data_IF_923628655405
#
_entry.id   IF_923628655405
#
_cell.length_a   1.000
_cell.length_b   1.000
_cell.length_c   1.000
_cell.angle_alpha   90.00
_cell.angle_beta   90.00
_cell.angle_gamma   90.00
#
_symmetry.space_group_name_H-M   'P 1'
#
loop_
_entity.id
_entity.type
_entity.pdbx_description
1 polymer ?
#
# COMPACT_ATOMS: atom_id res chain seq x y z
N UNK A 1 -20.07 -28.04 -51.29
CA UNK A 1 -18.67 -27.35 -51.10
C UNK A 1 -18.57 -26.67 -49.85
N UNK A 2 -17.95 -26.75 -49.27
CA UNK A 2 -17.67 -26.07 -48.02
C UNK A 2 -16.74 -25.02 -47.67
N UNK A 3 -16.87 -24.05 -47.92
CA UNK A 3 -15.82 -22.77 -48.17
C UNK A 3 -15.65 -22.11 -46.44
N UNK A 4 -13.76 -22.28 -46.30
CA UNK A 4 -12.93 -22.14 -45.39
C UNK A 4 -13.28 -20.67 -45.24
N UNK A 5 -13.55 -19.95 -43.95
CA UNK A 5 -13.08 -18.79 -44.10
C UNK A 5 -12.57 -18.39 -42.73
N UNK A 6 -11.48 -18.70 -42.89
CA UNK A 6 -10.11 -18.31 -41.69
C UNK A 6 -10.40 -16.87 -41.29
N UNK A 7 -10.89 -16.13 -40.31
CA UNK A 7 -10.27 -14.91 -39.80
C UNK A 7 -9.16 -14.55 -39.25
N UNK A 8 -8.38 -13.57 -40.02
CA UNK A 8 -6.69 -13.24 -39.76
C UNK A 8 -6.79 -12.49 -38.14
N UNK A 9 -5.92 -12.53 -37.79
CA UNK A 9 -4.97 -11.30 -36.82
C UNK A 9 -5.70 -12.01 -35.13
N UNK A 10 -5.20 -12.70 -34.73
CA UNK A 10 -5.37 -13.11 -33.07
C UNK A 10 -3.52 -12.96 -33.38
N UNK A 11 -2.91 -11.86 -33.19
CA UNK A 11 -1.61 -11.72 -32.20
C UNK A 11 -1.33 -12.35 -30.97
N UNK A 12 -0.95 -13.71 -30.96
CA UNK A 12 -0.38 -14.59 -29.84
C UNK A 12 0.80 -14.00 -29.36
N UNK A 13 1.21 -12.88 -29.09
CA UNK A 13 2.13 -12.83 -28.27
C UNK A 13 2.96 -14.57 -27.76
N UNK A 14 4.09 -14.62 -27.71
CA UNK A 14 4.49 -15.89 -27.58
C UNK A 14 4.82 -15.13 -25.70
N UNK A 15 4.27 -16.19 -25.38
CA UNK A 15 5.09 -16.46 -23.70
C UNK A 15 6.04 -17.42 -23.74
N UNK A 16 7.18 -16.90 -23.93
CA UNK A 16 7.94 -17.24 -23.84
C UNK A 16 8.47 -17.27 -22.36
N UNK A 17 8.44 -18.97 -22.26
CA UNK A 17 8.62 -19.56 -20.79
C UNK A 17 10.12 -19.43 -20.51
N UNK A 18 10.72 -18.54 -19.90
CA UNK A 18 12.10 -18.35 -19.81
C UNK A 18 11.77 -19.09 -18.29
N UNK A 19 12.89 -20.38 -18.38
CA UNK A 19 13.39 -20.80 -16.76
C UNK A 19 13.53 -19.63 -15.77
N UNK A 20 13.37 -19.51 -14.63
CA UNK A 20 12.91 -19.30 -13.63
C UNK A 20 14.56 -19.48 -12.95
N UNK A 21 15.82 -18.95 -13.40
CA UNK A 21 17.06 -18.59 -13.00
C UNK A 21 16.71 -17.04 -11.88
N UNK A 22 16.91 -17.62 -10.78
CA UNK A 22 16.51 -17.01 -9.13
C UNK A 22 17.46 -15.73 -9.63
N UNK A 23 17.21 -14.59 -10.34
CA UNK A 23 17.12 -12.96 -10.36
C UNK A 23 17.30 -12.79 -9.24
N UNK A 24 18.45 -11.86 -8.56
CA UNK A 24 18.30 -11.43 -7.65
C UNK A 24 17.18 -10.38 -6.94
N UNK A 25 16.98 -10.86 -5.76
CA UNK A 25 15.61 -9.98 -5.00
C UNK A 25 15.75 -8.58 -5.60
N UNK A 26 15.05 -8.24 -6.21
CA UNK A 26 15.07 -6.77 -6.82
C UNK A 26 14.32 -5.89 -5.61
N UNK A 27 15.19 -4.79 -4.80
CA UNK A 27 14.65 -4.12 -3.76
C UNK A 27 14.46 -4.43 -2.24
N UNK A 28 15.55 -4.95 -2.02
CA UNK A 28 16.07 -5.83 -0.57
C UNK A 28 16.29 -4.42 -0.14
N UNK A 29 15.78 -4.31 1.35
CA UNK A 29 16.80 -3.25 1.95
C UNK A 29 18.34 -2.86 1.79
N UNK A 30 18.61 -1.54 1.73
CA UNK A 30 19.71 -1.01 1.62
C UNK A 30 20.49 -1.19 3.25
N UNK A 31 21.63 -0.70 3.65
CA UNK A 31 22.75 -1.23 4.58
C UNK A 31 21.82 -0.30 5.99
N UNK A 32 21.24 0.48 5.34
CA UNK A 32 21.21 1.90 6.06
C UNK A 32 19.82 1.55 6.50
N UNK A 33 18.59 1.21 5.76
CA UNK A 33 17.70 0.73 6.18
C UNK A 33 17.67 -0.42 6.97
N UNK A 34 18.74 -1.72 6.88
CA UNK A 34 19.16 -2.83 7.55
C UNK A 34 19.36 -2.39 8.56
N UNK A 35 20.12 -2.09 9.42
CA UNK A 35 20.53 -1.08 10.21
C UNK A 35 19.67 -0.43 11.44
N UNK A 36 19.08 0.31 10.37
CA UNK A 36 17.79 0.68 11.10
C UNK A 36 16.27 -0.32 12.02
N UNK A 37 16.60 -1.10 10.93
CA UNK A 37 15.64 -2.25 11.01
C UNK A 37 16.12 -3.07 12.24
N UNK A 38 17.37 -3.19 12.39
CA UNK A 38 18.27 -4.06 13.55
C UNK A 38 17.72 -3.30 15.14
N UNK A 39 18.53 -2.00 14.94
CA UNK A 39 18.08 -1.40 15.93
C UNK A 39 16.18 -1.14 16.26
N UNK A 40 15.51 -0.97 15.62
CA UNK A 40 13.89 -1.06 15.75
C UNK A 40 13.92 -2.72 16.72
N UNK A 41 13.82 -3.61 15.84
CA UNK A 41 13.75 -4.89 16.31
C UNK A 41 14.46 -5.18 17.63
N UNK A 42 15.79 -4.61 17.82
CA UNK A 42 16.53 -4.52 19.39
C UNK A 42 15.74 -3.74 20.42
N UNK A 43 15.32 -2.38 19.79
CA UNK A 43 14.01 -2.06 20.83
C UNK A 43 12.87 -2.51 21.59
N UNK A 44 12.13 -3.19 20.27
CA UNK A 44 11.27 -4.26 20.47
C UNK A 44 11.33 -5.43 21.47
N UNK A 45 12.44 -5.79 21.30
CA UNK A 45 12.83 -7.36 21.67
C UNK A 45 14.19 -7.49 22.03
N UNK A 46 14.23 -6.45 23.45
CA UNK A 46 15.81 -6.54 23.97
C UNK A 46 16.14 -7.72 24.39
N UNK A 47 15.75 -8.79 24.12
CA UNK A 47 16.17 -10.12 24.72
C UNK A 47 16.65 -10.50 23.90
N UNK A 48 16.53 -10.06 22.61
CA UNK A 48 17.21 -10.66 21.23
C UNK A 48 18.90 -10.27 20.92
N UNK A 49 19.25 -9.42 22.32
CA UNK A 49 20.45 -8.65 21.85
C UNK A 49 20.57 -7.44 20.48
N UNK A 50 22.15 -7.23 20.66
CA UNK A 50 21.93 -6.16 19.41
C UNK A 50 22.38 -6.14 17.80
N UNK A 51 22.29 -7.71 17.91
CA UNK A 51 22.34 -7.95 16.50
C UNK A 51 21.51 -9.15 16.24
N UNK A 52 20.38 -9.23 16.28
CA UNK A 52 19.11 -9.88 15.50
C UNK A 52 19.08 -11.12 14.49
N UNK A 53 19.17 -12.28 14.49
CA UNK A 53 18.91 -12.59 12.74
C UNK A 53 17.58 -12.14 12.45
N UNK A 54 17.54 -11.44 11.37
CA UNK A 54 16.68 -11.07 10.31
C UNK A 54 16.55 -11.48 9.13
N UNK A 55 15.18 -12.28 8.92
CA UNK A 55 15.00 -13.00 7.89
C UNK A 55 13.30 -12.24 7.19
N UNK A 56 13.82 -12.06 5.77
CA UNK A 56 12.75 -11.14 4.42
C UNK A 56 12.38 -11.88 3.50
N UNK A 57 10.53 -12.19 4.03
CA UNK A 57 10.29 -12.82 2.19
C UNK A 57 9.08 -11.94 1.96
N UNK A 58 8.42 -12.14 0.69
CA UNK A 58 7.59 -11.37 0.05
C UNK A 58 6.33 -11.27 1.09
N UNK A 59 5.45 -9.53 1.44
CA UNK A 59 4.43 -9.70 2.47
C UNK A 59 3.37 -10.32 1.63
N UNK A 60 3.54 -9.92 0.16
CA UNK A 60 2.00 -9.95 -0.53
C UNK A 60 2.73 -9.96 -1.97
N UNK A 61 1.71 -11.07 -2.47
CA UNK A 61 1.80 -11.15 -4.15
C UNK A 61 2.18 -10.36 -5.41
N UNK A 62 2.65 -10.43 -6.78
CA UNK A 62 2.96 -9.39 -7.36
C UNK A 62 2.01 -8.69 -8.06
N UNK A 63 1.84 -7.71 -7.53
CA UNK A 63 0.42 -7.06 -8.04
C UNK A 63 -0.24 -6.55 -7.03
N UNK A 64 -0.31 -7.20 -6.00
CA UNK A 64 -1.07 -6.40 -4.65
C UNK A 64 -0.56 -5.18 -3.97
N UNK A 65 0.72 -4.88 -4.37
CA UNK A 65 1.02 -3.55 -3.68
C UNK A 65 1.04 -2.85 -5.03
N UNK A 66 0.05 -1.79 -5.09
CA UNK A 66 0.67 -0.60 -6.34
C UNK A 66 2.01 0.25 -6.43
N UNK A 67 2.52 0.77 -5.07
CA UNK A 67 3.19 1.55 -5.14
C UNK A 67 4.34 1.01 -3.87
N UNK A 68 5.46 0.82 -4.46
CA UNK A 68 6.42 0.23 -3.53
C UNK A 68 6.79 -1.38 -3.50
N UNK A 69 7.18 -1.84 -2.39
CA UNK A 69 7.60 -2.78 -2.12
C UNK A 69 7.24 -3.50 -0.49
N UNK A 70 6.77 -4.35 -0.69
CA UNK A 70 6.26 -5.00 1.16
C UNK A 70 7.04 -5.88 1.42
N UNK A 71 7.70 -6.01 2.47
CA UNK A 71 8.79 -7.34 3.00
C UNK A 71 7.65 -7.46 4.21
N UNK A 72 7.74 -9.17 4.56
CA UNK A 72 7.86 -9.35 5.81
C UNK A 72 9.09 -9.32 6.50
N UNK A 73 9.57 -9.25 7.82
CA UNK A 73 10.13 -9.29 8.60
C UNK A 73 10.10 -10.19 9.80
N UNK A 74 11.18 -11.03 10.09
CA UNK A 74 10.90 -12.15 11.03
C UNK A 74 12.02 -11.98 12.03
N UNK A 75 11.94 -11.53 12.80
CA UNK A 75 12.72 -11.84 13.55
C UNK A 75 13.00 -13.11 14.69
N UNK A 76 14.68 -13.37 15.06
CA UNK A 76 15.14 -14.33 15.18
C UNK A 76 14.35 -15.50 14.93
N UNK A 77 14.03 -15.75 13.61
CA UNK A 77 12.81 -16.93 13.08
C UNK A 77 11.35 -17.24 14.05
N UNK A 78 11.04 -16.25 14.64
CA UNK A 78 9.84 -16.48 15.80
C UNK A 78 8.98 -15.95 14.80
N UNK A 79 7.93 -17.01 14.14
CA UNK A 79 6.67 -15.83 13.98
C UNK A 79 6.12 -14.76 14.68
N UNK A 80 5.66 -14.57 15.31
CA UNK A 80 5.51 -13.54 16.75
C UNK A 80 5.75 -12.67 17.04
N UNK A 81 7.28 -12.68 16.55
CA UNK A 81 7.94 -11.03 16.56
C UNK A 81 7.92 -10.96 14.54
N UNK A 82 7.22 -11.05 13.79
CA UNK A 82 6.98 -10.44 12.47
C UNK A 82 6.57 -8.90 12.59
N UNK A 83 7.07 -8.12 11.41
CA UNK A 83 6.72 -6.68 11.23
C UNK A 83 6.92 -6.85 9.59
N UNK A 84 5.96 -5.84 9.08
CA UNK A 84 5.61 -5.40 7.35
C UNK A 84 6.66 -4.00 7.40
N UNK A 85 7.40 -4.18 6.37
CA UNK A 85 8.48 -3.32 5.90
C UNK A 85 8.14 -2.78 4.97
N UNK A 86 7.78 -1.79 4.35
CA UNK A 86 7.17 -1.25 3.06
C UNK A 86 8.70 -0.37 2.52
N UNK A 87 8.90 -1.12 1.34
CA UNK A 87 10.04 -0.05 0.93
C UNK A 87 9.81 0.59 -0.44
N UNK A 88 10.33 2.00 -0.68
CA UNK A 88 10.09 2.40 -2.44
C UNK A 88 11.27 1.35 -3.34
N UNK A 89 10.88 1.45 -4.28
CA UNK A 89 11.38 0.89 -4.89
C UNK A 89 12.83 1.00 -5.17
N UNK A 90 13.71 0.66 -5.45
CA UNK A 90 15.22 0.96 -5.17
C UNK A 90 15.72 1.10 -6.46
N UNK A 91 15.17 0.86 -7.71
CA UNK A 91 15.30 1.56 -8.77
C UNK A 91 15.20 2.47 -9.57
N UNK A 92 16.16 4.13 -9.72
CA UNK A 92 15.80 5.10 -9.68
C UNK A 92 15.14 5.55 -10.95
N UNK A 93 14.50 4.75 -12.20
CA UNK A 93 13.78 4.96 -12.79
C UNK A 93 12.46 4.79 -12.39
N UNK A 94 12.40 3.52 -11.55
CA UNK A 94 10.94 3.05 -11.37
C UNK A 94 10.47 4.37 -9.92
N UNK A 95 11.43 5.01 -9.00
CA UNK A 95 11.25 5.65 -8.58
C UNK A 95 10.71 7.03 -8.78
N UNK A 96 11.35 7.01 -9.73
CA UNK A 96 11.03 8.43 -10.70
C UNK A 96 9.15 8.13 -11.27
N UNK A 97 9.30 7.36 -12.40
CA UNK A 97 7.62 6.87 -12.57
C UNK A 97 6.87 6.31 -11.65
N UNK A 98 7.02 6.20 -10.66
CA UNK A 98 5.72 5.96 -9.32
C UNK A 98 5.82 7.22 -8.40
N UNK A 99 6.35 8.23 -8.68
CA UNK A 99 6.61 9.04 -7.84
C UNK A 99 7.06 9.21 -6.35
N UNK A 100 8.28 8.03 -6.16
CA UNK A 100 8.00 7.03 -4.83
C UNK A 100 7.76 8.28 -3.78
N UNK A 101 9.14 9.24 -3.63
CA UNK A 101 9.59 9.85 -2.89
C UNK A 101 7.90 10.78 -2.23
N UNK A 102 7.60 11.15 -2.81
CA UNK A 102 6.09 12.12 -2.55
C UNK A 102 5.21 10.95 -1.95
N UNK A 103 4.69 9.89 -2.36
CA UNK A 103 3.95 8.84 -1.83
C UNK A 103 4.47 8.55 -0.55
N UNK A 104 5.80 8.20 -0.11
CA UNK A 104 5.80 7.61 1.00
C UNK A 104 6.40 8.55 2.04
N UNK A 105 6.39 10.18 1.86
CA UNK A 105 6.04 11.05 2.43
C UNK A 105 5.05 11.43 3.04
N UNK A 106 4.13 11.19 2.08
CA UNK A 106 2.47 11.51 2.47
C UNK A 106 2.13 10.51 3.35
N UNK A 107 2.70 8.79 2.99
CA UNK A 107 2.33 8.01 3.71
C UNK A 107 2.60 8.25 5.68
N UNK A 108 4.24 8.46 5.48
CA UNK A 108 4.62 8.95 6.51
C UNK A 108 3.93 10.08 7.41
N UNK A 109 3.98 10.76 6.70
CA UNK A 109 2.11 11.96 6.95
C UNK A 109 1.54 11.59 8.19
N UNK A 110 0.56 10.57 7.29
CA UNK A 110 -0.55 9.61 7.45
C UNK A 110 -0.33 8.97 8.99
N UNK A 111 0.76 8.57 8.99
CA UNK A 111 1.29 7.77 10.32
C UNK A 111 1.96 8.83 11.80
N UNK A 112 2.90 9.37 11.07
CA UNK A 112 3.57 10.41 12.41
C UNK A 112 2.39 11.64 12.47
N UNK A 113 1.75 11.65 11.90
CA UNK A 113 0.84 13.13 12.02
C UNK A 113 -0.40 13.01 12.33
N UNK A 114 -1.19 12.51 11.03
CA UNK A 114 -2.56 12.58 10.97
C UNK A 114 -2.91 11.42 12.21
N UNK A 115 -2.96 10.38 11.93
CA UNK A 115 -3.27 9.11 12.66
C UNK A 115 -3.11 9.32 14.66
N UNK A 116 -2.27 10.00 14.89
CA UNK A 116 -1.57 10.29 15.89
C UNK A 116 -2.97 11.74 16.73
N UNK A 117 -3.18 12.59 15.67
CA UNK A 117 -3.91 13.53 15.68
C UNK A 117 -5.42 13.05 15.97
N UNK A 118 -5.59 12.06 15.10
CA UNK A 118 -6.82 11.24 15.09
C UNK A 118 -7.22 10.50 16.19
N UNK A 119 -6.22 10.16 16.71
CA UNK A 119 -6.17 9.08 18.44
C UNK A 119 -6.26 10.00 19.21
N UNK A 120 -5.99 11.07 19.46
CA UNK A 120 -6.25 12.29 20.47
C UNK A 120 -7.16 12.83 20.45
N UNK A 121 -7.76 13.17 19.16
CA UNK A 121 -8.98 13.85 19.00
C UNK A 121 -10.39 12.75 19.51
N UNK A 122 -10.06 11.47 19.49
CA UNK A 122 -11.22 10.77 19.40
C UNK A 122 -10.87 10.23 21.22
N UNK A 123 -9.59 10.30 21.86
CA UNK A 123 -9.61 10.80 23.31
C UNK A 123 -10.53 11.68 23.99
N UNK A 124 -9.98 12.84 23.26
CA UNK A 124 -10.44 14.14 23.96
C UNK A 124 -12.13 13.79 24.04
N UNK A 125 -12.78 13.52 22.42
CA UNK A 125 -14.25 13.15 22.67
C UNK A 125 -14.72 12.25 23.02
N UNK A 126 -14.11 11.01 23.87
CA UNK A 126 -14.56 10.01 24.24
C UNK A 126 -15.30 8.93 23.32
N UNK A 127 -14.76 8.96 22.05
CA UNK A 127 -15.18 8.07 21.29
C UNK A 127 -14.58 6.49 21.59
N UNK A 128 -15.57 5.56 21.98
CA UNK A 128 -15.24 4.18 22.51
C UNK A 128 -15.70 3.01 21.28
N UNK A 129 -15.39 2.00 21.71
CA UNK A 129 -16.08 0.93 21.14
C UNK A 129 -15.89 0.96 19.73
N UNK A 130 -16.97 0.82 19.05
CA UNK A 130 -17.09 0.44 17.58
C UNK A 130 -17.42 1.46 16.56
N UNK A 131 -17.43 3.21 17.60
CA UNK A 131 -17.53 4.45 17.29
C UNK A 131 -15.94 4.63 16.57
N UNK A 132 -15.01 4.29 17.64
CA UNK A 132 -13.46 4.69 16.92
C UNK A 132 -13.09 4.14 15.80
N UNK A 133 -12.69 4.90 15.09
CA UNK A 133 -11.56 4.47 13.93
C UNK A 133 -10.29 3.90 14.29
N UNK A 134 -10.15 2.52 14.25
CA UNK A 134 -8.59 2.57 14.50
C UNK A 134 -8.26 1.13 13.34
N UNK A 135 -9.02 1.22 12.28
CA UNK A 135 -8.67 0.29 11.14
C UNK A 135 -7.55 0.97 10.57
N UNK A 136 -6.52 0.38 11.10
CA UNK A 136 -5.03 0.89 10.24
C UNK A 136 -3.80 -0.08 11.33
N UNK A 137 -2.78 -0.24 10.66
CA UNK A 137 -1.91 -1.07 11.43
C UNK A 137 -1.04 -0.24 12.03
N UNK A 138 -0.35 -0.52 13.56
CA UNK A 138 0.08 0.37 14.09
C UNK A 138 1.33 0.47 12.85
N UNK A 139 2.33 1.72 13.39
CA UNK A 139 3.80 1.97 12.62
C UNK A 139 4.74 2.23 13.92
N UNK A 140 5.72 1.32 14.01
CA UNK A 140 6.82 1.27 15.06
C UNK A 140 7.90 2.10 14.39
N UNK A 141 7.75 2.46 12.83
CA UNK A 141 9.02 3.43 12.64
C UNK A 141 8.98 3.96 11.45
N UNK A 142 9.77 5.05 11.02
CA UNK A 142 9.68 5.29 9.56
C UNK A 142 11.19 6.08 9.23
N UNK A 143 11.50 6.07 7.90
CA UNK A 143 12.64 7.02 7.56
C UNK A 143 12.46 7.59 6.08
N UNK A 144 12.74 8.98 6.44
CA UNK A 144 12.07 9.60 4.95
C UNK A 144 13.51 9.77 4.54
N UNK A 145 14.80 9.97 4.82
CA UNK A 145 15.88 10.19 3.72
C UNK A 145 15.80 9.06 2.71
N UNK A 146 16.01 9.99 1.73
CA UNK A 146 16.31 9.35 0.22
C UNK A 146 17.63 8.32 0.07
N UNK A 147 18.08 7.63 -0.44
CA UNK A 147 16.93 6.53 -0.80
C UNK A 147 17.06 5.17 0.31
N UNK A 148 16.39 5.71 1.75
CA UNK A 148 17.00 4.93 2.70
C UNK A 148 15.12 5.18 3.21
N UNK A 149 14.38 5.38 2.42
CA UNK A 149 13.30 5.57 2.79
C UNK A 149 12.99 4.58 4.05
N UNK A 150 11.78 3.81 4.48
CA UNK A 150 11.03 2.65 4.93
C UNK A 150 9.93 3.23 5.83
N UNK A 151 8.66 2.08 5.93
CA UNK A 151 8.05 2.32 6.78
C UNK A 151 7.36 1.06 7.58
N UNK A 152 7.86 0.68 8.77
CA UNK A 152 7.97 -0.05 8.96
C UNK A 152 6.28 -0.22 10.20
N UNK A 153 5.49 -1.28 9.67
CA UNK A 153 4.29 -1.24 10.34
C UNK A 153 3.91 -2.97 11.11
N UNK A 154 3.16 -2.98 11.45
CA UNK A 154 2.44 -4.13 12.72
C UNK A 154 2.52 -5.47 11.53
N UNK A 155 2.70 -6.53 11.31
CA UNK A 155 1.89 -7.48 10.86
C UNK A 155 0.44 -7.82 10.97
N UNK A 156 -0.23 -7.59 10.58
CA UNK A 156 -1.54 -8.02 10.88
C UNK A 156 -2.02 -9.49 10.89
N UNK A 157 -1.37 -9.84 9.99
CA UNK A 157 -1.23 -11.97 9.89
C UNK A 157 -1.03 -12.11 11.09
N UNK A 158 -0.46 -11.68 12.08
CA UNK A 158 0.05 -12.14 13.27
C UNK A 158 -1.58 -12.36 13.87
N UNK A 159 -2.48 -11.20 14.25
CA UNK A 159 -3.84 -11.22 14.86
C UNK A 159 -4.90 -11.97 13.67
N UNK A 160 -4.49 -12.58 12.73
CA UNK A 160 -5.29 -13.65 11.92
C UNK A 160 -5.92 -12.85 10.72
N UNK A 161 -5.32 -11.55 10.35
CA UNK A 161 -6.26 -10.83 8.79
C UNK A 161 -5.14 -11.31 7.89
N UNK A 162 -6.23 -11.02 7.01
CA UNK A 162 -5.58 -11.94 5.32
C UNK A 162 -5.66 -10.54 4.42
N UNK A 163 -5.10 -10.98 3.37
CA UNK A 163 -5.26 -10.23 2.61
C UNK A 163 -6.67 -10.80 1.43
N UNK A 164 -7.46 -9.81 1.42
CA UNK A 164 -8.87 -10.51 0.32
C UNK A 164 -8.12 -10.36 -1.18
N UNK A 165 -8.63 -12.00 -1.83
CA UNK A 165 -8.06 -12.04 -3.17
C UNK A 165 -9.26 -11.07 -4.06
N UNK A 166 -8.46 -9.80 -4.71
CA UNK A 166 -9.08 -8.82 -5.36
C UNK A 166 -10.31 -9.49 -6.66
N UNK A 167 -9.71 -10.40 -7.26
CA UNK A 167 -10.92 -11.80 -8.30
C UNK A 167 -11.66 -11.76 -7.85
N UNK A 168 -11.94 -11.47 -6.66
CA UNK A 168 -13.23 -12.61 -5.87
C UNK A 168 -14.17 -11.20 -5.85
N UNK A 169 -15.36 -11.78 -5.58
CA UNK A 169 -16.14 -10.92 -5.06
C UNK A 169 -16.21 -10.38 -3.57
N UNK A 170 -16.64 -9.26 -2.97
CA UNK A 170 -16.60 -8.45 -1.90
C UNK A 170 -17.95 -9.06 -1.22
N UNK A 171 -18.50 -9.97 -0.10
CA UNK A 171 -19.25 -10.10 0.26
C UNK A 171 -20.11 -8.69 0.75
N UNK A 172 -21.92 -8.16 0.99
CA UNK A 172 -22.05 -7.23 1.02
C UNK A 172 -21.65 -6.54 2.15
N UNK A 173 -21.63 -8.02 3.54
CA UNK A 173 -21.24 -7.37 4.42
C UNK A 173 -19.70 -7.14 4.81
N UNK A 174 -19.09 -7.19 4.18
CA UNK A 174 -17.13 -6.56 3.53
C UNK A 174 -17.53 -5.66 3.04
N UNK A 175 -18.12 -5.04 2.26
CA UNK A 175 -18.59 -3.88 2.11
C UNK A 175 -18.97 -3.08 3.05
N UNK A 176 -19.83 -3.20 3.92
CA UNK A 176 -20.83 -2.65 4.77
C UNK A 176 -19.49 -1.88 5.99
N UNK A 177 -18.99 -3.07 6.18
CA UNK A 177 -18.05 -2.55 6.93
C UNK A 177 -16.94 -1.56 6.72
N UNK A 178 -16.40 -1.73 5.60
CA UNK A 178 -15.33 -0.97 4.74
C UNK A 178 -16.58 0.54 4.43
N UNK A 179 -17.19 0.91 4.56
CA UNK A 179 -18.22 2.04 4.27
C UNK A 179 -18.53 2.42 5.35
N UNK A 180 -18.59 1.73 6.62
CA UNK A 180 -18.69 2.62 7.91
C UNK A 180 -17.73 2.61 8.25
N UNK A 181 -16.07 2.10 7.65
CA UNK A 181 -14.68 2.16 8.24
C UNK A 181 -14.57 4.17 7.50
N UNK A 182 -14.88 4.10 6.27
CA UNK A 182 -14.92 5.30 5.57
C UNK A 182 -15.26 6.55 5.90
N UNK A 183 -16.97 6.17 6.63
CA UNK A 183 -17.62 7.18 7.20
C UNK A 183 -17.01 7.55 8.62
N UNK A 184 -16.30 6.97 9.46
CA UNK A 184 -15.67 7.35 10.75
C UNK A 184 -14.24 7.58 10.00
N UNK A 185 -13.29 8.04 9.64
CA UNK A 185 -12.36 8.40 8.95
C UNK A 185 -12.58 9.58 8.25
N UNK A 186 -13.84 9.66 7.77
CA UNK A 186 -14.20 11.24 6.76
C UNK A 186 -14.87 12.10 8.37
N UNK A 187 -15.81 11.27 8.88
CA UNK A 187 -16.31 11.96 10.19
C UNK A 187 -15.10 12.74 11.04
N UNK A 188 -14.24 11.86 11.16
CA UNK A 188 -13.29 12.37 12.17
C UNK A 188 -12.33 13.71 11.45
N UNK A 189 -11.96 13.74 10.39
CA UNK A 189 -11.49 14.22 9.41
C UNK A 189 -11.69 15.72 9.01
N UNK A 190 -13.33 15.96 9.07
CA UNK A 190 -14.24 17.14 8.86
C UNK A 190 -13.71 17.99 10.52
N UNK A 191 -14.49 16.79 11.22
CA UNK A 191 -13.90 17.20 12.73
C UNK A 191 -12.77 18.18 12.84
N UNK A 192 -11.88 16.91 12.34
CA UNK A 192 -10.46 17.76 12.67
C UNK A 192 -10.04 19.36 11.76
N UNK A 193 -10.84 19.40 11.08
CA UNK A 193 -10.43 21.14 9.96
C UNK A 193 -11.07 21.66 10.55
N UNK A 194 -12.87 21.27 11.06
CA UNK A 194 -13.67 22.69 11.64
C UNK A 194 -13.01 22.74 12.63
N UNK A 195 -12.16 21.99 14.18
CA UNK A 195 -12.05 22.10 15.64
C UNK A 195 -10.77 22.32 15.75
N UNK A 196 -10.09 21.89 14.78
CA UNK A 196 -8.49 22.16 14.84
C UNK A 196 -7.65 22.51 14.27
N UNK A 197 -8.00 23.68 13.49
CA UNK A 197 -7.49 23.96 12.17
C UNK A 197 -6.26 24.14 11.96
N UNK A 198 -5.89 24.69 13.02
CA UNK A 198 -4.16 24.82 13.32
C UNK A 198 -3.49 23.52 13.63
N UNK A 199 -3.83 22.89 14.04
CA UNK A 199 -3.47 21.61 14.03
C UNK A 199 -3.66 20.40 12.18
N UNK A 200 -4.49 20.67 11.61
CA UNK A 200 -4.26 20.55 10.42
C UNK A 200 -3.84 21.20 9.40
N UNK A 201 -3.45 22.55 9.55
CA UNK A 201 -3.25 23.05 8.54
C UNK A 201 -1.59 22.66 7.78
N UNK A 202 -0.80 21.49 8.25
CA UNK A 202 0.22 21.23 7.21
C UNK A 202 -0.76 20.08 6.39
N UNK A 203 -1.47 19.32 6.74
CA UNK A 203 -2.69 18.47 5.78
C UNK A 203 -3.02 19.30 4.93
N UNK A 204 -3.55 20.02 5.36
CA UNK A 204 -4.88 20.43 4.23
C UNK A 204 -3.65 21.29 3.03
N UNK A 205 -2.65 21.78 3.44
CA UNK A 205 -1.53 22.37 2.13
C UNK A 205 -1.36 21.09 1.49
N UNK A 206 -1.45 19.77 1.57
CA UNK A 206 -1.30 18.41 0.76
C UNK A 206 -2.17 18.63 -0.15
N UNK A 207 -1.81 18.78 -1.68
CA UNK A 207 -2.18 18.32 -2.97
C UNK A 207 -2.55 16.86 -3.35
N UNK A 208 -3.49 16.49 -3.55
CA UNK A 208 -3.59 14.84 -4.08
C UNK A 208 -2.37 14.27 -5.30
N UNK A 209 -1.78 13.74 -5.29
CA UNK A 209 -0.22 12.53 -5.71
C UNK A 209 -0.57 13.02 -7.42
N UNK A 210 -1.97 12.74 -7.74
CA UNK A 210 -2.09 12.62 -9.34
C UNK A 210 -2.56 14.23 -9.67
N UNK A 211 -3.32 15.08 -8.75
CA UNK A 211 -2.70 16.47 -9.21
C UNK A 211 -1.63 16.99 -9.17
N UNK A 212 -0.33 16.69 -8.62
CA UNK A 212 0.52 16.91 -8.86
C UNK A 212 1.01 16.52 -9.57
N UNK A 213 0.68 15.50 -10.25
CA UNK A 213 1.48 14.81 -11.95
C UNK A 213 0.44 15.27 -13.04
N UNK A 214 -0.53 16.30 -12.80
CA UNK A 214 -1.56 16.69 -13.95
C UNK A 214 -0.67 16.69 -15.77
N UNK A 215 0.03 17.27 -15.37
CA UNK A 215 0.73 17.88 -16.49
C UNK A 215 1.90 16.44 -16.83
N UNK A 216 1.77 14.99 -16.86
CA UNK A 216 2.41 13.70 -16.71
C UNK A 216 1.94 12.83 -17.82
N UNK A 217 2.62 13.23 -19.19
CA UNK A 217 1.83 12.65 -20.22
C UNK A 217 1.90 11.18 -20.03
N UNK A 218 2.71 10.49 -19.81
CA UNK A 218 2.46 8.86 -19.41
C UNK A 218 1.56 8.40 -18.54
N UNK A 219 1.34 9.05 -17.64
CA UNK A 219 0.22 9.24 -16.31
C UNK A 219 -1.05 9.67 -16.66
N UNK A 220 -0.97 10.62 -17.97
CA UNK A 220 -2.00 11.27 -18.61
C UNK A 220 -2.41 9.57 -19.67
N UNK A 221 -1.85 9.47 -20.54
CA UNK A 221 -2.05 8.22 -21.45
C UNK A 221 -2.16 6.93 -21.02
N UNK A 222 -1.81 6.35 -19.33
CA UNK A 222 -2.09 5.60 -18.35
C UNK A 222 -3.84 5.71 -18.14
N UNK A 223 -4.15 6.84 -17.77
CA UNK A 223 -5.68 7.23 -17.63
C UNK A 223 -6.46 7.10 -18.26
N UNK A 224 -6.10 7.21 -19.94
CA UNK A 224 -7.23 7.36 -20.68
C UNK A 224 -7.34 6.03 -21.13
N UNK A 225 -5.65 5.19 -21.34
CA UNK A 225 -6.85 4.10 -21.18
C UNK A 225 -7.50 3.55 -20.61
N UNK A 226 -7.14 3.60 -19.44
CA UNK A 226 -7.65 2.63 -17.80
C UNK A 226 -9.36 3.09 -18.43
N UNK A 227 -9.63 4.36 -18.78
CA UNK A 227 -11.15 4.83 -18.68
C UNK A 227 -11.35 3.90 -19.82
N UNK A 228 -10.71 3.72 -21.04
CA UNK A 228 -11.08 3.16 -22.67
C UNK A 228 -11.62 1.85 -22.08
N UNK A 229 -10.98 1.19 -21.19
CA UNK A 229 -11.39 -0.38 -20.96
C UNK A 229 -12.40 -0.56 -19.97
N UNK A 230 -12.49 0.75 -19.30
CA UNK A 230 -13.60 0.82 -18.03
C UNK A 230 -14.90 0.94 -19.34
N UNK A 231 -15.08 1.91 -19.92
CA UNK A 231 -16.54 2.19 -20.77
C UNK A 231 -16.40 0.79 -22.04
N UNK A 232 -15.24 0.05 -22.24
CA UNK A 232 -15.51 -1.33 -23.02
C UNK A 232 -16.26 -2.56 -22.29
N UNK A 233 -16.16 -2.71 -20.77
CA UNK A 233 -16.40 -3.16 -20.05
C UNK A 233 -18.20 -3.14 -19.82
N UNK A 234 -18.53 -2.16 -20.11
CA UNK A 234 -19.92 -1.63 -20.04
C UNK A 234 -20.51 -1.55 -21.31
N UNK A 235 -19.67 -1.91 -22.44
CA UNK A 235 -20.08 -1.62 -23.43
C UNK A 235 -20.23 -3.80 -24.32
N UNK A 236 -19.62 -4.93 -23.42
CA UNK A 236 -20.22 -6.09 -23.43
C UNK A 236 -20.74 -6.73 -24.09
N UNK A 237 -20.80 -6.99 -25.08
CA UNK A 237 -22.24 -7.44 -26.07
C UNK A 237 -22.80 -8.84 -25.36
N UNK A 238 -22.69 -9.08 -24.03
CA UNK A 238 -23.18 -10.03 -23.08
C UNK A 238 -24.03 -9.78 -22.08
N UNK A 239 -24.30 -8.20 -21.90
CA UNK A 239 -25.17 -7.89 -20.86
C UNK A 239 -26.17 -6.77 -22.05
N UNK A 240 -26.45 -7.44 -23.10
CA UNK A 240 -28.10 -7.33 -23.88
C UNK A 240 -28.79 -8.41 -24.24
N UNK A 241 -29.49 -8.55 -22.70
CA UNK A 241 -30.86 -9.45 -22.93
C UNK A 241 -31.74 -9.13 -21.83
N UNK A 242 -32.15 -7.49 -22.42
CA UNK A 242 -33.71 -7.15 -21.80
C UNK A 242 -34.44 -6.39 -23.06
#
# INVERSE_FOLDING_TARGET
EKVNREHPDRVENPVEQQEDAAKPEEDLPNEQVTQFLRQLVSQMWPELGANPELRLERASAKGDNYLGVVWRLQAASDPKRSLVVKLPPQNRVRRKQFFARPCFLRETAAYEVFLPLTALMQDKWKITGDDRFRQHALCFGTRQDEPNECIVLEDLTCAGFSLHNRFLDLPVEHVRRVMLTYAKLHAISLAGKRQLPERMQQLQQLVDIFEQRRDDHALGVYFENLKGSALSALLSPADDAY
#
